data_IF_583834839369
#
_entry.id   IF_583834839369
#
_cell.length_a   1.000
_cell.length_b   1.000
_cell.length_c   1.000
_cell.angle_alpha   90.00
_cell.angle_beta   90.00
_cell.angle_gamma   90.00
#
_symmetry.space_group_name_H-M   'P 1'
#
loop_
_entity.id
_entity.type
_entity.pdbx_description
1 polymer ?
#
# COMPACT_ATOMS: atom_id res chain seq x y z
N UNK A 1 -67.97 5.49 -8.47
CA UNK A 1 -67.02 6.26 -8.90
C UNK A 1 -65.78 5.12 -8.29
N UNK A 2 -65.45 4.19 -9.46
CA UNK A 2 -63.96 3.44 -9.03
C UNK A 2 -62.55 4.56 -9.53
N UNK A 3 -61.73 3.99 -8.65
CA UNK A 3 -60.66 4.83 -8.27
C UNK A 3 -59.62 3.71 -9.17
N UNK A 4 -59.06 4.22 -10.24
CA UNK A 4 -57.45 2.76 -10.44
C UNK A 4 -56.13 3.99 -10.19
N UNK A 5 -55.18 3.78 -9.78
CA UNK A 5 -53.60 3.94 -9.90
C UNK A 5 -53.04 3.02 -10.45
N UNK A 6 -52.22 3.57 -11.07
CA UNK A 6 -51.03 3.07 -11.80
C UNK A 6 -49.49 3.49 -11.70
N UNK A 7 -48.50 2.88 -11.51
CA UNK A 7 -47.12 3.43 -11.61
C UNK A 7 -46.46 3.26 -12.62
N UNK A 8 -45.59 3.98 -13.45
CA UNK A 8 -44.95 3.49 -14.67
C UNK A 8 -43.65 2.73 -14.26
N UNK A 9 -42.97 2.90 -12.85
CA UNK A 9 -42.42 1.93 -12.11
C UNK A 9 -42.52 1.33 -10.94
N UNK A 10 -42.75 0.06 -11.21
CA UNK A 10 -43.10 -0.43 -9.70
C UNK A 10 -42.45 -0.72 -8.56
N UNK A 11 -41.19 -0.61 -9.29
CA UNK A 11 -39.81 -1.07 -8.30
C UNK A 11 -39.56 -0.11 -7.45
N UNK A 12 -39.53 1.74 -7.92
CA UNK A 12 -39.51 3.11 -7.43
C UNK A 12 -40.35 2.97 -6.63
N UNK A 13 -41.64 2.95 -6.92
CA UNK A 13 -42.95 2.95 -6.50
C UNK A 13 -43.95 2.17 -6.98
N UNK A 14 -44.18 0.44 -5.85
CA UNK A 14 -45.36 -0.08 -6.20
C UNK A 14 -46.70 0.53 -6.14
N UNK A 15 -47.51 -0.07 -6.46
CA UNK A 15 -48.75 0.25 -6.58
C UNK A 15 -49.43 -0.16 -5.49
N UNK A 16 -48.86 -1.45 -4.62
CA UNK A 16 -49.17 -1.03 -3.18
C UNK A 16 -48.75 -0.25 -1.99
N UNK A 17 -47.73 0.72 -2.37
CA UNK A 17 -47.39 1.81 -1.66
C UNK A 17 -47.69 3.45 -2.04
N UNK A 18 -48.88 2.95 -2.73
CA UNK A 18 -49.88 4.05 -2.88
C UNK A 18 -51.19 3.97 -2.66
N UNK A 19 -51.37 4.86 -1.31
CA UNK A 19 -52.72 4.84 -0.53
C UNK A 19 -53.53 5.86 -0.75
N UNK A 20 -54.66 6.13 -0.89
CA UNK A 20 -55.39 7.72 -1.18
C UNK A 20 -56.85 7.19 -0.62
N UNK A 21 -57.11 8.80 -0.41
CA UNK A 21 -58.21 8.48 0.55
C UNK A 21 -58.94 10.15 -0.30
N UNK A 22 -60.37 10.26 0.12
CA UNK A 22 -61.09 11.03 -0.52
C UNK A 22 -62.21 12.20 0.45
N UNK A 23 -61.99 13.17 0.50
CA UNK A 23 -62.61 14.11 0.82
C UNK A 23 -63.56 15.66 0.00
N UNK A 24 -64.43 15.84 0.10
CA UNK A 24 -65.14 16.89 -1.19
C UNK A 24 -64.70 16.76 -1.84
N UNK A 25 -64.55 16.03 -2.94
CA UNK A 25 -64.56 15.74 -4.02
C UNK A 25 -62.74 16.07 -4.55
N UNK A 26 -62.33 15.96 -3.54
CA UNK A 26 -60.66 15.38 -3.56
C UNK A 26 -60.18 14.52 -3.40
N UNK A 27 -59.12 14.18 -4.29
CA UNK A 27 -58.24 12.72 -3.99
C UNK A 27 -57.17 13.00 -3.22
N UNK A 28 -56.73 12.70 -2.04
CA UNK A 28 -55.44 12.88 -1.78
C UNK A 28 -54.45 11.62 -1.66
N UNK A 29 -53.43 11.46 -1.80
CA UNK A 29 -52.59 10.57 -2.42
C UNK A 29 -51.55 10.42 -0.91
N UNK A 30 -51.03 9.72 -1.04
CA UNK A 30 -49.79 9.39 0.10
C UNK A 30 -48.90 8.08 -1.24
N UNK A 31 -47.91 8.65 -0.87
CA UNK A 31 -46.70 7.47 -1.71
C UNK A 31 -45.63 7.76 -1.25
N UNK A 32 -45.50 5.92 -1.00
CA UNK A 32 -43.75 5.66 -0.09
C UNK A 32 -42.81 4.71 -1.61
N UNK A 33 -41.81 5.92 -1.49
CA UNK A 33 -40.93 4.86 -2.34
C UNK A 33 -40.38 3.92 -1.85
N UNK A 34 -40.11 2.54 -2.41
CA UNK A 34 -39.13 1.64 -1.98
C UNK A 34 -37.87 1.99 -1.63
N UNK A 35 -37.88 1.11 -0.78
CA UNK A 35 -36.44 1.16 0.16
C UNK A 35 -35.08 1.49 -1.07
N UNK A 36 -34.34 2.37 -0.66
CA UNK A 36 -32.48 2.63 -1.49
C UNK A 36 -33.47 2.26 -3.03
N UNK A 37 -34.15 3.26 -3.47
CA UNK A 37 -34.92 3.60 -5.00
C UNK A 37 -34.86 5.01 -5.23
N UNK A 38 -34.03 5.53 -6.55
CA UNK A 38 -34.32 7.10 -6.58
C UNK A 38 -34.85 7.15 -8.37
N UNK A 39 -34.81 8.16 -8.56
CA UNK A 39 -35.72 8.19 -10.18
C UNK A 39 -36.47 9.12 -10.42
N UNK A 40 -37.03 8.77 -11.79
CA UNK A 40 -38.19 9.57 -12.23
C UNK A 40 -39.52 8.43 -12.64
N UNK A 41 -40.50 8.32 -12.07
CA UNK A 41 -41.76 7.42 -13.10
C UNK A 41 -42.87 8.66 -12.39
N UNK A 42 -43.99 8.14 -13.79
CA UNK A 42 -45.55 8.73 -13.74
C UNK A 42 -46.35 8.07 -12.74
N UNK A 43 -47.42 8.71 -12.30
CA UNK A 43 -48.66 8.19 -11.02
C UNK A 43 -49.78 8.36 -12.57
N UNK A 44 -50.29 7.39 -12.83
CA UNK A 44 -51.57 7.98 -13.97
C UNK A 44 -52.67 7.57 -12.59
N UNK A 45 -53.74 8.47 -12.83
CA UNK A 45 -54.92 8.49 -11.77
C UNK A 45 -56.22 8.49 -12.75
N UNK A 46 -56.89 7.21 -12.46
CA UNK A 46 -57.86 7.37 -13.36
C UNK A 46 -59.26 7.22 -12.12
N UNK A 47 -60.48 7.87 -13.09
CA UNK A 47 -61.68 7.61 -12.38
C UNK A 47 -63.29 7.25 -13.16
N UNK A 48 -63.64 6.16 -12.69
CA UNK A 48 -64.83 5.95 -13.63
C UNK A 48 -65.98 5.54 -12.64
N UNK A 49 -66.67 6.55 -13.83
CA UNK A 49 -68.27 6.43 -13.37
C UNK A 49 -69.23 5.35 -12.81
N UNK A 50 -70.58 5.34 -12.38
CA UNK A 50 -71.50 4.02 -12.31
C UNK A 50 -71.99 3.61 -14.42
N UNK A 51 -71.53 5.06 -14.95
CA UNK A 51 -71.79 4.72 -16.52
C UNK A 51 -70.93 4.35 -17.30
N UNK A 52 -69.56 3.78 -16.49
CA UNK A 52 -68.22 2.97 -17.36
C UNK A 52 -68.04 4.31 -17.98
N UNK A 53 -68.01 5.62 -18.08
CA UNK A 53 -67.20 6.44 -18.46
C UNK A 53 -65.75 6.91 -17.46
N UNK A 54 -64.75 6.77 -17.76
CA UNK A 54 -63.20 7.11 -17.80
C UNK A 54 -62.52 8.16 -18.14
N UNK A 55 -62.14 8.92 -16.71
CA UNK A 55 -61.26 10.61 -16.75
C UNK A 55 -59.76 10.04 -16.47
N UNK A 56 -58.93 10.52 -16.45
CA UNK A 56 -57.31 10.22 -16.12
C UNK A 56 -56.25 11.05 -16.77
N UNK A 57 -55.56 11.11 -15.63
CA UNK A 57 -54.52 12.17 -15.34
C UNK A 57 -53.62 11.35 -15.03
N UNK A 58 -52.87 12.08 -15.55
CA UNK A 58 -50.96 12.26 -15.13
C UNK A 58 -50.06 12.83 -14.55
N UNK A 59 -49.40 12.34 -13.39
CA UNK A 59 -47.98 13.34 -13.19
C UNK A 59 -46.49 12.80 -12.64
N UNK A 60 -45.59 13.63 -12.63
CA UNK A 60 -44.49 12.86 -12.65
C UNK A 60 -44.26 13.03 -11.26
N UNK A 61 -43.12 12.05 -10.73
CA UNK A 61 -42.53 12.44 -9.60
C UNK A 61 -40.65 11.95 -9.69
N UNK A 62 -40.08 12.97 -8.76
CA UNK A 62 -38.54 12.42 -8.80
C UNK A 62 -38.26 12.12 -7.42
N UNK A 63 -37.76 10.99 -6.84
CA UNK A 63 -37.21 10.77 -5.95
C UNK A 63 -35.86 11.09 -6.10
N UNK A 64 -35.42 11.65 -5.46
CA UNK A 64 -33.78 11.93 -5.31
C UNK A 64 -33.22 10.65 -4.24
N UNK A 65 -31.74 10.71 -4.54
CA UNK A 65 -31.10 9.85 -4.17
C UNK A 65 -30.43 10.53 -2.75
N UNK A 66 -30.30 9.94 -1.30
CA UNK A 66 -29.32 10.13 -0.39
C UNK A 66 -28.41 9.71 -0.47
N UNK A 67 -26.60 10.33 -0.73
CA UNK A 67 -25.53 9.63 -0.85
C UNK A 67 -25.07 9.37 0.40
N UNK A 68 -24.90 7.33 0.62
CA UNK A 68 -24.66 6.26 1.53
C UNK A 68 -23.65 6.91 1.81
N UNK A 69 -22.73 6.56 2.98
CA UNK A 69 -21.10 5.85 3.17
C UNK A 69 -20.65 5.09 2.66
N UNK A 70 -19.24 5.22 1.88
CA UNK A 70 -18.71 3.44 1.83
C UNK A 70 -18.68 2.61 2.66
N UNK A 71 -18.20 2.01 2.90
CA UNK A 71 -17.71 0.71 3.30
C UNK A 71 -16.66 0.26 3.13
N UNK A 72 -15.59 -0.08 3.99
CA UNK A 72 -14.49 -0.83 3.99
C UNK A 72 -14.42 -1.58 4.79
N UNK A 73 -14.27 -3.20 3.93
CA UNK A 73 -13.71 -4.68 4.43
C UNK A 73 -12.97 -4.36 5.62
N UNK A 74 -12.54 -5.22 6.39
CA UNK A 74 -11.69 -5.58 7.30
C UNK A 74 -10.25 -5.85 6.87
N UNK A 75 -9.21 -4.61 7.17
CA UNK A 75 -8.01 -5.12 6.92
C UNK A 75 -6.77 -5.56 8.06
N UNK A 76 -6.67 -6.42 7.41
CA UNK A 76 -5.65 -7.34 8.95
C UNK A 76 -4.16 -6.59 9.05
N UNK A 77 -3.97 -7.00 10.38
CA UNK A 77 -2.74 -6.65 10.49
C UNK A 77 -1.72 -7.20 9.70
N UNK A 78 -0.34 -6.97 9.20
CA UNK A 78 0.61 -7.23 8.20
C UNK A 78 2.11 -6.98 8.98
N UNK A 79 2.93 -7.90 8.49
CA UNK A 79 4.67 -8.07 9.31
C UNK A 79 5.19 -8.13 7.64
N UNK A 80 6.42 -7.41 7.20
CA UNK A 80 6.57 -7.68 6.06
C UNK A 80 8.41 -7.60 6.79
N UNK A 81 9.24 -7.70 6.11
CA UNK A 81 10.69 -7.78 6.63
C UNK A 81 10.95 -6.15 5.98
N UNK A 82 12.29 -5.56 6.43
CA UNK A 82 12.71 -4.09 5.70
C UNK A 82 13.62 -4.53 4.58
N UNK A 83 14.18 -3.45 4.23
CA UNK A 83 14.23 -3.69 2.74
C UNK A 83 13.92 -4.06 1.84
N UNK A 84 12.58 -4.75 1.77
CA UNK A 84 11.93 -5.48 1.00
C UNK A 84 10.34 -4.90 0.52
N UNK A 85 9.50 -4.62 -0.35
CA UNK A 85 8.60 -4.28 -1.00
C UNK A 85 7.57 -5.57 -0.79
N UNK A 86 6.51 -4.45 0.04
CA UNK A 86 5.20 -5.94 0.79
C UNK A 86 4.82 -6.65 -0.63
N UNK A 87 4.37 -7.94 -0.21
CA UNK A 87 2.78 -8.35 -1.07
C UNK A 87 1.59 -7.64 -1.10
N UNK A 88 1.34 -8.01 -2.07
CA UNK A 88 0.02 -7.12 -2.11
C UNK A 88 -1.16 -7.50 -1.15
N UNK A 89 -1.68 -6.65 -0.59
CA UNK A 89 -2.30 -6.83 0.49
C UNK A 89 -3.51 -5.98 -0.16
N UNK A 90 -4.92 -6.93 -0.09
CA UNK A 90 -6.34 -7.10 -0.27
C UNK A 90 -7.13 -6.13 0.17
N UNK A 91 -8.04 -5.11 0.02
CA UNK A 91 -8.97 -4.81 0.43
C UNK A 91 -10.28 -4.73 -0.22
N UNK A 92 -11.72 -4.88 0.30
CA UNK A 92 -12.78 -4.35 -0.71
C UNK A 92 -13.15 -3.46 -0.28
N UNK A 93 -14.29 -2.22 -0.83
CA UNK A 93 -15.07 -1.52 -0.88
C UNK A 93 -16.44 -1.63 -1.71
N UNK A 94 -17.33 -1.57 -0.54
CA UNK A 94 -19.09 -1.27 -0.59
C UNK A 94 -19.56 -0.43 -0.88
N UNK A 95 -20.44 0.22 -1.64
CA UNK A 95 -21.10 1.52 -1.56
C UNK A 95 -22.40 1.62 -2.76
N UNK A 96 -23.36 2.45 -1.83
CA UNK A 96 -25.04 2.23 -3.12
C UNK A 96 -24.64 2.58 -4.26
N UNK A 97 -24.02 4.08 -4.34
CA UNK A 97 -24.27 4.56 -5.53
C UNK A 97 -23.09 5.13 -5.95
N UNK A 98 -21.73 4.74 -5.52
CA UNK A 98 -20.52 4.33 -5.73
C UNK A 98 -19.55 2.88 -6.49
N UNK A 99 -19.47 2.71 -7.30
CA UNK A 99 -19.19 1.50 -7.73
C UNK A 99 -17.53 1.24 -7.85
N UNK A 100 -17.16 0.07 -7.30
CA UNK A 100 -15.93 -0.44 -7.29
C UNK A 100 -14.71 0.31 -7.09
N UNK A 101 -14.14 -0.11 -8.02
CA UNK A 101 -12.71 0.76 -8.54
C UNK A 101 -12.94 2.27 -9.11
N UNK A 102 -14.12 2.99 -8.86
CA UNK A 102 -14.50 4.34 -8.88
C UNK A 102 -14.20 5.19 -7.47
N UNK A 103 -14.10 4.60 -6.45
CA UNK A 103 -14.01 5.11 -5.33
C UNK A 103 -12.48 5.91 -5.30
N UNK A 104 -12.58 6.96 -4.44
CA UNK A 104 -11.34 7.49 -4.19
C UNK A 104 -10.33 6.98 -3.06
N UNK A 105 -9.46 6.70 -2.96
CA UNK A 105 -9.04 6.35 -1.72
C UNK A 105 -7.27 6.88 -1.30
N UNK A 106 -7.18 7.46 -0.06
CA UNK A 106 -6.12 7.74 -0.02
C UNK A 106 -5.35 7.35 1.21
N UNK A 107 -4.21 7.75 1.82
CA UNK A 107 -3.47 6.76 2.90
C UNK A 107 -2.67 7.57 3.31
N UNK A 108 -2.99 7.51 5.21
CA UNK A 108 -1.89 8.06 6.46
C UNK A 108 -1.18 7.14 6.85
N UNK A 109 0.29 7.18 6.98
CA UNK A 109 1.22 6.32 8.31
C UNK A 109 1.23 7.22 9.38
N UNK A 110 1.32 6.41 10.55
CA UNK A 110 1.46 7.05 11.95
C UNK A 110 3.10 7.68 12.08
N UNK A 111 3.70 6.61 10.81
CA UNK A 111 5.09 7.15 11.10
C UNK A 111 5.46 7.45 9.82
N UNK A 112 5.96 8.33 9.21
CA UNK A 112 6.47 8.69 7.99
C UNK A 112 8.01 8.20 7.49
N UNK A 113 8.48 8.81 8.64
CA UNK A 113 10.05 7.95 8.62
C UNK A 113 10.18 6.44 8.10
N UNK A 114 9.24 5.84 9.01
CA UNK A 114 9.09 4.35 8.98
C UNK A 114 8.62 3.81 7.55
N UNK A 115 7.14 4.70 7.33
CA UNK A 115 6.61 4.40 5.77
C UNK A 115 6.24 5.49 5.50
N UNK A 116 6.83 6.26 4.30
CA UNK A 116 6.96 7.88 3.55
C UNK A 116 5.60 7.61 3.04
N UNK A 117 4.26 7.88 2.94
CA UNK A 117 3.03 8.11 2.45
C UNK A 117 3.37 8.09 0.73
N UNK A 118 4.00 8.52 0.04
CA UNK A 118 4.72 8.49 -1.31
C UNK A 118 5.27 7.31 -1.50
N UNK A 119 5.29 6.06 -0.56
CA UNK A 119 5.95 5.18 -1.15
C UNK A 119 4.79 3.68 -0.99
N UNK A 120 3.43 4.03 -0.88
CA UNK A 120 2.08 3.84 -0.58
C UNK A 120 1.88 3.55 -1.88
N UNK A 121 1.48 2.79 -2.51
CA UNK A 121 0.39 2.95 -4.00
C UNK A 121 -0.50 1.87 -4.09
N UNK A 122 -1.27 1.44 -4.88
CA UNK A 122 -2.30 0.66 -5.10
C UNK A 122 -2.84 0.20 -6.51
N UNK A 123 -3.55 -0.47 -6.40
CA UNK A 123 -4.57 -0.77 -7.81
C UNK A 123 -5.60 -1.61 -7.58
N UNK A 124 -6.73 -1.40 -8.38
CA UNK A 124 -7.79 -2.19 -8.34
C UNK A 124 -8.39 -2.78 -9.54
N UNK A 125 -9.12 -4.16 -9.13
CA UNK A 125 -9.51 -4.97 -10.57
C UNK A 125 -10.82 -5.66 -9.78
N UNK A 126 -11.61 -5.18 -10.38
CA UNK A 126 -12.82 -6.21 -10.09
C UNK A 126 -13.61 -5.59 -8.41
N UNK A 127 -13.27 -4.40 -8.59
CA UNK A 127 -13.71 -3.90 -6.78
C UNK A 127 -12.96 -4.62 -5.98
N UNK A 128 -11.43 -5.16 -5.86
CA UNK A 128 -10.85 -5.53 -4.97
C UNK A 128 -9.47 -4.76 -4.81
N UNK A 129 -9.61 -3.49 -4.17
CA UNK A 129 -7.65 -2.76 -4.05
C UNK A 129 -7.34 -4.09 -3.17
N UNK A 130 -5.63 -3.63 -4.18
CA UNK A 130 -4.75 -4.10 -3.72
C UNK A 130 -3.13 -3.40 -3.17
N UNK A 131 -3.30 -2.99 -2.29
CA UNK A 131 -2.31 -2.18 -1.26
C UNK A 131 -0.43 -2.49 -1.21
N UNK A 132 0.53 -1.62 -1.45
CA UNK A 132 1.57 -1.90 -1.39
C UNK A 132 2.42 -0.87 -0.87
N UNK A 133 3.27 -1.51 -0.42
CA UNK A 133 4.32 -0.27 0.54
C UNK A 133 5.73 -1.00 0.25
N UNK A 134 6.34 0.31 0.49
CA UNK A 134 8.19 0.02 0.52
C UNK A 134 8.40 0.88 1.51
N UNK A 135 9.05 0.17 3.06
CA UNK A 135 9.71 0.70 3.80
C UNK A 135 10.74 1.59 3.71
N UNK A 136 11.73 3.18 4.42
CA UNK A 136 12.23 3.74 4.33
C UNK A 136 13.22 2.36 4.63
N UNK A 137 15.24 2.61 3.76
CA UNK A 137 15.96 1.97 3.67
C UNK A 137 16.33 1.92 5.02
N UNK A 138 16.93 0.60 6.02
CA UNK A 138 17.21 0.12 7.25
C UNK A 138 16.57 0.56 7.94
N UNK A 139 15.01 0.26 7.86
CA UNK A 139 14.07 0.90 9.04
C UNK A 139 13.12 -0.32 9.17
N UNK A 140 13.33 -0.67 10.55
CA UNK A 140 12.17 -1.26 11.37
C UNK A 140 11.29 -0.65 12.34
N UNK A 141 10.28 -1.56 12.79
CA UNK A 141 9.55 -0.63 13.50
C UNK A 141 8.10 -0.97 13.40
N UNK A 142 7.10 -0.22 14.34
CA UNK A 142 5.31 -0.97 14.02
C UNK A 142 5.08 0.70 13.53
N UNK A 143 4.06 1.05 12.72
CA UNK A 143 3.34 1.41 11.85
C UNK A 143 1.88 1.44 12.29
N UNK A 144 1.01 2.43 12.37
CA UNK A 144 -0.33 1.97 11.65
C UNK A 144 -0.81 3.03 10.61
N UNK A 145 -1.22 2.26 9.33
CA UNK A 145 -1.26 2.45 8.23
C UNK A 145 -3.19 2.97 8.48
N UNK A 146 -3.31 3.98 8.09
CA UNK A 146 -4.76 4.59 7.82
C UNK A 146 -5.66 4.42 6.41
N UNK A 147 -6.15 3.51 6.27
CA UNK A 147 -6.85 4.23 4.60
C UNK A 147 -8.06 4.68 4.40
N UNK A 148 -8.34 5.72 3.82
CA UNK A 148 -9.45 6.80 3.90
C UNK A 148 -10.02 6.79 2.29
N UNK A 149 -11.25 6.30 2.33
CA UNK A 149 -12.01 6.05 0.86
C UNK A 149 -13.03 7.05 1.19
N UNK A 150 -13.24 7.96 -0.74
CA UNK A 150 -14.30 8.60 -0.69
C UNK A 150 -15.66 7.87 -2.20
N UNK A 151 -16.62 8.07 -1.77
CA UNK A 151 -17.29 8.62 -2.87
C UNK A 151 -17.67 8.93 -3.55
N UNK A 152 -18.51 9.52 -4.71
CA UNK A 152 -18.62 10.28 -5.66
C UNK A 152 -19.29 11.23 -5.18
N UNK A 153 -19.75 11.22 -4.06
CA UNK A 153 -20.42 12.52 -3.59
C UNK A 153 -19.74 13.15 -2.23
N UNK A 154 -18.57 12.42 -1.91
CA UNK A 154 -17.56 13.02 -1.28
C UNK A 154 -17.75 13.02 0.26
N UNK A 155 -18.56 11.82 0.46
CA UNK A 155 -18.58 11.26 1.61
C UNK A 155 -17.51 10.81 1.86
N UNK A 156 -16.94 9.83 3.30
CA UNK A 156 -15.50 9.33 3.25
C UNK A 156 -15.74 8.26 4.38
N UNK A 157 -14.99 6.94 4.65
CA UNK A 157 -15.34 5.75 5.54
C UNK A 157 -13.55 5.56 5.81
N UNK A 158 -13.11 5.35 7.25
CA UNK A 158 -12.01 5.43 7.63
C UNK A 158 -12.01 4.05 7.97
N UNK A 159 -10.92 3.30 7.44
CA UNK A 159 -9.88 1.76 8.54
C UNK A 159 -8.32 1.86 8.67
N UNK A 160 -8.18 1.29 9.58
CA UNK A 160 -6.89 1.18 10.10
C UNK A 160 -5.72 -0.45 10.03
N UNK A 161 -4.96 -0.44 9.90
CA UNK A 161 -4.22 -1.75 10.70
C UNK A 161 -2.86 -1.24 10.94
N UNK A 162 -2.27 -2.29 11.89
CA UNK A 162 -0.74 -1.97 12.31
C UNK A 162 -0.39 -3.38 11.28
N UNK A 163 1.06 -1.83 10.87
CA UNK A 163 2.02 -2.86 9.95
C UNK A 163 3.28 -3.01 10.91
N UNK A 164 4.23 -3.77 11.11
CA UNK A 164 5.05 -4.57 11.74
C UNK A 164 5.99 -4.69 10.90
N UNK A 165 7.24 -4.05 10.51
CA UNK A 165 8.62 -4.12 9.92
C UNK A 165 9.46 -4.75 11.19
N UNK A 166 9.89 -5.95 10.21
CA UNK A 166 10.86 -6.91 11.41
C UNK A 166 12.31 -6.88 10.22
N UNK A 167 13.59 -6.00 11.38
CA UNK A 167 14.80 -6.41 11.23
C UNK A 167 15.31 -7.30 10.62
N UNK A 168 16.18 -7.30 9.56
CA UNK A 168 16.82 -8.48 8.77
C UNK A 168 18.51 -8.13 8.81
N UNK A 169 19.09 -8.80 9.44
CA UNK A 169 20.47 -8.76 9.27
C UNK A 169 21.14 -8.43 8.04
N UNK A 170 22.06 -7.43 7.91
CA UNK A 170 22.63 -6.58 6.96
C UNK A 170 24.09 -7.46 6.66
N UNK A 171 24.59 -7.37 5.96
CA UNK A 171 25.89 -7.85 5.13
C UNK A 171 26.76 -6.65 5.38
N UNK A 172 27.89 -6.50 5.77
CA UNK A 172 29.43 -6.17 6.06
C UNK A 172 29.32 -5.54 4.12
N UNK A 173 29.61 -4.30 4.12
CA UNK A 173 30.41 -3.71 2.74
C UNK A 173 31.67 -3.09 2.84
N UNK A 174 32.55 -3.44 2.07
CA UNK A 174 34.27 -3.04 1.77
C UNK A 174 34.06 -2.42 0.52
N UNK A 175 34.79 -1.39 0.54
CA UNK A 175 35.42 -0.63 -0.63
C UNK A 175 35.98 -1.48 -1.72
N UNK A 176 35.78 -0.51 -2.94
CA UNK A 176 36.78 -1.21 -3.83
C UNK A 176 38.61 -1.18 -3.41
N UNK A 177 39.16 -2.46 -3.55
CA UNK A 177 40.57 -2.19 -3.65
C UNK A 177 41.20 -2.12 -4.88
N UNK A 178 41.98 -0.94 -5.54
CA UNK A 178 42.53 -1.12 -6.88
C UNK A 178 43.79 -2.22 -6.57
N UNK A 179 43.98 -2.76 -8.80
CA UNK A 179 45.24 -3.09 -8.54
C UNK A 179 46.28 -2.55 -7.77
N UNK A 180 47.47 -3.31 -6.60
CA UNK A 180 48.45 -2.52 -6.49
C UNK A 180 49.98 -2.68 -7.10
N UNK A 181 50.61 -2.28 -6.56
CA UNK A 181 52.35 -2.60 -6.98
C UNK A 181 53.09 -2.19 -5.98
N UNK A 182 54.36 -2.86 -5.95
CA UNK A 182 55.81 -2.23 -5.11
C UNK A 182 56.93 -3.11 -5.81
N UNK A 183 57.54 -2.38 -4.93
CA UNK A 183 58.76 -2.97 -5.83
C UNK A 183 59.37 -4.53 -4.82
N UNK A 184 60.05 -5.03 -5.04
CA UNK A 184 60.97 -5.94 -4.46
C UNK A 184 61.25 -5.59 -3.06
N UNK A 185 61.27 -6.73 -2.06
CA UNK A 185 61.60 -6.43 -0.76
C UNK A 185 60.64 -5.21 -0.35
N UNK A 186 60.06 -4.19 -0.36
CA UNK A 186 59.15 -2.92 -0.27
C UNK A 186 57.88 -3.56 -0.19
N UNK A 187 57.33 -3.17 1.25
CA UNK A 187 56.45 -3.17 1.97
C UNK A 187 55.51 -2.02 0.92
N UNK A 188 54.13 -2.82 0.49
CA UNK A 188 52.85 -1.54 0.23
C UNK A 188 53.28 -0.40 0.87
N UNK A 189 53.01 1.11 0.51
CA UNK A 189 51.95 2.17 0.74
C UNK A 189 50.77 1.62 1.76
N UNK A 190 50.31 2.31 2.52
CA UNK A 190 48.77 2.17 3.29
C UNK A 190 48.06 2.38 1.84
N UNK A 191 47.50 1.06 1.75
CA UNK A 191 45.82 0.76 0.97
C UNK A 191 44.89 0.93 1.86
N UNK A 192 43.77 2.63 1.38
CA UNK A 192 43.07 2.82 2.34
C UNK A 192 42.07 1.75 1.81
N UNK A 193 40.82 1.39 2.61
CA UNK A 193 39.89 0.80 2.77
C UNK A 193 38.45 1.30 3.48
N UNK A 194 37.20 1.58 2.66
CA UNK A 194 36.03 1.79 3.75
C UNK A 194 35.75 0.24 3.90
N UNK A 195 35.27 0.01 5.30
CA UNK A 195 34.30 -0.77 5.55
C UNK A 195 33.05 -0.75 6.95
N UNK A 196 31.80 -0.47 6.69
CA UNK A 196 31.00 -0.58 6.99
C UNK A 196 29.48 -1.42 7.49
N UNK A 197 28.60 -1.20 7.95
CA UNK A 197 27.87 -2.55 8.48
C UNK A 197 26.87 -1.56 9.02
N UNK A 198 25.33 -1.94 8.70
CA UNK A 198 24.26 -0.51 9.03
C UNK A 198 23.82 -1.61 10.44
N UNK A 199 23.98 -2.99 10.77
CA UNK A 199 23.85 -3.34 12.04
C UNK A 199 24.85 -3.07 13.07
N UNK A 200 25.65 -3.54 12.95
CA UNK A 200 27.25 -3.93 13.44
C UNK A 200 28.21 -2.63 13.47
N UNK A 201 28.51 -2.38 14.87
CA UNK A 201 29.55 -1.61 14.70
C UNK A 201 30.86 -2.25 14.96
N UNK A 202 31.04 -3.52 14.86
CA UNK A 202 32.17 -3.99 15.27
C UNK A 202 32.45 -4.88 13.90
N UNK A 203 33.86 -4.43 13.24
CA UNK A 203 34.14 -5.54 12.42
C UNK A 203 35.42 -6.26 11.97
N UNK A 204 35.08 -7.49 11.56
CA UNK A 204 36.46 -8.09 11.40
C UNK A 204 36.60 -8.38 10.45
N UNK A 205 38.27 -8.02 9.70
CA UNK A 205 38.71 -8.49 8.34
C UNK A 205 39.95 -9.50 8.54
N UNK A 206 39.92 -10.13 7.73
CA UNK A 206 40.79 -11.25 7.46
C UNK A 206 41.04 -11.53 6.01
N UNK A 207 42.54 -11.95 5.23
CA UNK A 207 42.85 -11.87 4.58
C UNK A 207 43.26 -13.49 3.73
N UNK A 208 43.33 -13.71 2.37
CA UNK A 208 43.95 -14.94 1.73
C UNK A 208 44.40 -14.26 1.04
N UNK A 209 45.89 -15.23 0.69
CA UNK A 209 46.68 -14.98 -0.12
C UNK A 209 46.78 -15.83 -1.20
N UNK A 210 46.80 -15.80 -2.66
CA UNK A 210 46.24 -16.94 -3.67
C UNK A 210 48.24 -17.61 -4.06
N UNK A 211 48.96 -16.93 -3.39
CA UNK A 211 50.24 -17.68 -3.70
C UNK A 211 50.95 -17.31 -2.24
N UNK A 212 51.05 -17.90 -1.62
CA UNK A 212 51.60 -17.80 0.04
C UNK A 212 53.29 -18.01 0.02
N UNK A 213 54.11 -18.23 -0.82
CA UNK A 213 55.27 -18.23 -1.34
C UNK A 213 55.97 -16.22 -2.15
N UNK A 214 54.91 -16.04 -2.71
CA UNK A 214 55.16 -14.30 -2.95
C UNK A 214 54.11 -13.56 -1.83
N UNK A 215 53.71 -14.15 -1.38
CA UNK A 215 52.88 -13.12 -0.01
C UNK A 215 52.36 -14.05 1.26
N UNK A 216 53.12 -14.50 2.18
CA UNK A 216 52.72 -14.92 3.21
C UNK A 216 51.63 -14.44 3.95
N UNK A 217 50.69 -14.98 4.90
CA UNK A 217 49.44 -14.29 5.35
C UNK A 217 50.00 -13.14 6.59
N UNK A 218 51.02 -14.01 6.80
CA UNK A 218 51.01 -12.86 8.48
C UNK A 218 51.77 -11.46 7.73
N UNK A 219 52.47 -11.95 6.80
CA UNK A 219 52.96 -10.37 6.53
C UNK A 219 51.63 -9.74 5.57
N UNK A 220 50.69 -10.01 5.86
CA UNK A 220 49.13 -9.22 5.21
C UNK A 220 48.79 -8.44 7.02
N UNK A 221 48.48 -6.96 6.98
CA UNK A 221 48.16 -6.38 8.55
C UNK A 221 46.86 -5.51 8.18
N UNK A 222 46.11 -5.27 8.81
CA UNK A 222 45.14 -4.42 9.15
C UNK A 222 45.42 -3.58 10.05
N UNK A 223 45.28 -2.34 9.81
CA UNK A 223 45.52 -1.00 11.03
C UNK A 223 43.90 -0.01 10.89
N UNK A 224 44.01 0.66 11.22
CA UNK A 224 42.63 1.62 11.58
C UNK A 224 41.74 1.63 12.40
N UNK A 225 40.57 2.66 13.40
CA UNK A 225 39.65 2.60 13.43
C UNK A 225 38.16 2.52 12.48
N UNK A 226 37.35 1.34 13.05
CA UNK A 226 35.84 1.66 13.24
C UNK A 226 35.85 1.21 11.72
N UNK A 227 35.28 2.35 10.56
CA UNK A 227 35.01 2.17 9.38
C UNK A 227 36.25 2.48 8.01
N UNK A 228 37.29 3.43 8.55
CA UNK A 228 38.21 3.50 7.93
C UNK A 228 39.51 2.53 8.61
N UNK A 229 39.95 1.14 7.37
CA UNK A 229 41.13 0.50 7.80
C UNK A 229 42.12 0.80 6.33
N UNK A 230 43.07 0.42 7.57
CA UNK A 230 44.54 0.49 6.43
C UNK A 230 44.92 -1.07 5.83
N UNK A 231 45.50 -1.39 4.69
CA UNK A 231 45.94 -2.57 4.41
C UNK A 231 47.27 -2.55 4.07
N UNK A 232 48.03 -3.35 4.91
CA UNK A 232 49.84 -3.32 4.65
C UNK A 232 50.11 -4.67 3.96
N UNK A 233 50.67 -4.60 3.31
CA UNK A 233 50.87 -6.38 2.78
C UNK A 233 52.52 -5.84 2.49
N UNK A 234 53.39 -6.80 3.04
CA UNK A 234 55.04 -7.38 2.69
C UNK A 234 54.93 -8.67 1.80
N UNK A 235 55.64 -8.17 0.62
CA UNK A 235 56.06 -9.89 -0.21
C UNK A 235 57.32 -10.18 0.30
N UNK A 236 57.31 -11.48 0.26
CA UNK A 236 58.68 -12.86 0.32
C UNK A 236 59.55 -11.69 0.21
N UNK A 237 60.83 -11.87 0.33
CA UNK A 237 62.65 -11.54 0.51
C UNK A 237 62.56 -12.58 -1.01
N UNK A 238 63.07 -11.09 -1.87
CA UNK A 238 63.72 -11.40 -3.52
C UNK A 238 62.81 -12.11 -4.38
N UNK A 239 61.45 -12.36 -4.10
CA UNK A 239 60.20 -12.76 -4.78
C UNK A 239 59.68 -11.90 -5.59
N UNK A 240 59.70 -12.00 -7.17
CA UNK A 240 58.72 -11.22 -7.70
C UNK A 240 57.51 -12.33 -8.43
N UNK A 241 56.55 -11.71 -8.62
CA UNK A 241 55.23 -12.30 -9.10
C UNK A 241 53.96 -10.92 -9.15
N UNK A 242 52.67 -12.21 -9.46
CA UNK A 242 51.43 -11.36 -9.53
C UNK A 242 50.38 -12.52 -8.62
N UNK A 243 49.99 -12.17 -7.71
CA UNK A 243 48.75 -12.86 -7.14
C UNK A 243 47.42 -12.06 -6.86
N UNK A 244 46.72 -12.48 -6.32
CA UNK A 244 45.42 -12.07 -5.42
C UNK A 244 45.38 -11.91 -4.32
N UNK A 245 44.59 -10.93 -3.62
CA UNK A 245 44.66 -10.84 -2.37
C UNK A 245 43.26 -10.98 -2.28
N UNK A 246 42.20 -11.52 -1.27
CA UNK A 246 41.08 -11.88 -1.58
C UNK A 246 40.93 -10.85 0.61
N UNK A 247 40.24 -10.04 0.43
CA UNK A 247 39.92 -9.26 1.84
C UNK A 247 38.27 -9.88 2.03
N UNK A 248 37.78 -10.27 3.06
CA UNK A 248 36.84 -10.86 3.64
C UNK A 248 36.59 -9.97 5.14
N UNK A 249 35.34 -9.05 4.53
CA UNK A 249 34.45 -8.38 5.97
C UNK A 249 33.52 -9.30 6.54
N UNK A 250 33.76 -8.97 7.72
CA UNK A 250 32.54 -9.89 8.26
C UNK A 250 32.25 -9.26 9.56
N UNK A 251 30.94 -9.71 10.31
CA UNK A 251 30.25 -8.87 11.44
C UNK A 251 30.18 -10.10 12.21
N UNK A 252 29.07 -10.05 13.40
CA UNK A 252 29.15 -10.79 14.45
C UNK A 252 27.85 -11.84 14.19
N UNK A 253 27.12 -11.70 12.98
CA UNK A 253 26.19 -12.44 12.82
C UNK A 253 26.17 -13.32 11.80
N UNK A 254 27.48 -13.26 10.78
CA UNK A 254 28.34 -13.95 9.98
C UNK A 254 29.35 -13.59 8.92
#
# INVERSE_FOLDING_TARGET
LSIAITTSDASLISVGNITYTCSANTIYLSLTPSSNQSGYLSITVSVTDTGEQTSETSFGITVNSINDLPQIGSISNQTIDEDTVSDAINFTVTDVETAGCSHGVTFASSDITLIPVESISYTCSSGIFYLSFTPSLNQSGITTITVTVSDDGLLTATSSFTLTITDTPDAPVISSIENQSTLVNTTTSAINLTVTDVDADDLTLTAFSSDTDIVAIENISFSGTTANRTLTITPSTSVIGSLSITVIVSDSSG
#
